data_IF_504815313105
#
_entry.id   IF_504815313105
#
_cell.length_a   1.000
_cell.length_b   1.000
_cell.length_c   1.000
_cell.angle_alpha   90.00
_cell.angle_beta   90.00
_cell.angle_gamma   90.00
#
_symmetry.space_group_name_H-M   'P 1'
#
loop_
_entity.id
_entity.type
_entity.pdbx_description
1 polymer ?
#
# COMPACT_ATOMS: atom_id res chain seq x y z
N UNK A 1 -5.26 -38.85 -2.25
CA UNK A 1 -6.05 -37.64 -2.50
C UNK A 1 -6.02 -37.60 -0.84
N UNK A 2 -5.12 -36.19 -0.71
CA UNK A 2 -4.63 -35.81 0.68
C UNK A 2 -6.17 -35.13 1.13
N UNK A 3 -7.24 -35.53 2.03
CA UNK A 3 -8.14 -34.25 2.29
C UNK A 3 -7.38 -33.42 3.25
N UNK A 4 -7.12 -32.08 2.37
CA UNK A 4 -6.97 -31.24 3.07
C UNK A 4 -8.43 -30.32 4.10
N UNK A 5 -8.45 -30.92 5.46
CA UNK A 5 -9.44 -30.78 6.34
C UNK A 5 -9.28 -29.66 6.80
N UNK A 6 -10.34 -28.67 6.40
CA UNK A 6 -10.06 -26.96 6.61
C UNK A 6 -10.80 -27.35 8.39
N UNK A 7 -10.33 -26.91 8.98
CA UNK A 7 -10.48 -26.98 10.59
C UNK A 7 -11.76 -25.88 10.32
N UNK A 8 -12.97 -26.83 11.18
CA UNK A 8 -14.18 -25.60 11.29
C UNK A 8 -14.01 -24.27 12.00
N UNK A 9 -12.95 -24.29 12.68
CA UNK A 9 -12.86 -23.20 14.11
C UNK A 9 -12.36 -22.19 12.85
N UNK A 10 -11.18 -22.32 12.06
CA UNK A 10 -10.85 -21.66 11.41
C UNK A 10 -11.20 -21.49 10.11
N UNK A 11 -12.28 -21.75 9.16
CA UNK A 11 -13.47 -21.54 8.78
C UNK A 11 -14.43 -20.53 9.32
N UNK A 12 -14.83 -20.64 10.17
CA UNK A 12 -15.78 -19.92 10.95
C UNK A 12 -15.11 -18.77 10.84
N UNK A 13 -13.97 -18.47 11.80
CA UNK A 13 -13.00 -17.06 12.04
C UNK A 13 -12.92 -16.49 10.64
N UNK A 14 -12.34 -17.28 9.66
CA UNK A 14 -12.50 -16.22 8.23
C UNK A 14 -13.67 -15.60 8.28
N UNK A 15 -14.67 -16.87 7.95
CA UNK A 15 -16.19 -15.91 7.61
C UNK A 15 -16.32 -14.44 8.68
N UNK A 16 -16.18 -14.89 9.77
CA UNK A 16 -16.22 -13.90 11.01
C UNK A 16 -15.84 -12.31 10.55
N UNK A 17 -14.34 -12.49 9.99
CA UNK A 17 -13.28 -11.66 9.61
C UNK A 17 -14.11 -10.90 8.00
N UNK A 18 -14.10 -11.72 7.46
CA UNK A 18 -14.63 -11.11 6.47
C UNK A 18 -16.21 -10.25 6.80
N UNK A 19 -17.22 -10.75 7.18
CA UNK A 19 -18.67 -10.18 7.64
C UNK A 19 -17.84 -8.88 8.79
N UNK A 20 -17.14 -8.67 9.99
CA UNK A 20 -16.67 -7.60 10.33
C UNK A 20 -15.60 -6.64 9.71
N UNK A 21 -15.27 -6.92 8.80
CA UNK A 21 -14.23 -6.36 7.65
C UNK A 21 -15.25 -5.55 6.76
N UNK A 22 -16.48 -6.11 6.15
CA UNK A 22 -17.20 -5.33 5.68
C UNK A 22 -17.95 -4.60 6.38
N UNK A 23 -18.28 -5.06 7.58
CA UNK A 23 -19.55 -3.61 8.58
C UNK A 23 -18.67 -2.69 9.19
N UNK A 24 -16.96 -2.78 8.55
CA UNK A 24 -16.26 -1.79 9.32
C UNK A 24 -15.75 -2.48 10.98
N UNK A 25 -15.97 -3.18 11.45
CA UNK A 25 -15.65 -3.91 12.24
C UNK A 25 -14.13 -3.90 12.64
N UNK A 26 -13.11 -3.03 12.33
CA UNK A 26 -11.70 -3.15 12.15
C UNK A 26 -10.61 -3.69 12.88
N UNK A 27 -11.07 -3.82 14.33
CA UNK A 27 -10.40 -4.33 15.36
C UNK A 27 -11.30 -6.26 15.95
N UNK A 28 -11.90 -6.01 15.26
CA UNK A 28 -12.86 -7.49 15.64
C UNK A 28 -12.79 -8.28 14.02
N UNK A 29 -12.43 -7.69 13.25
CA UNK A 29 -11.67 -8.63 11.56
C UNK A 29 -10.83 -8.66 11.73
N UNK A 30 -9.47 -7.80 12.06
CA UNK A 30 -7.84 -8.34 12.37
C UNK A 30 -7.92 -9.56 13.49
N UNK A 31 -8.92 -8.96 14.30
CA UNK A 31 -9.13 -10.33 15.71
C UNK A 31 -9.20 -11.94 15.38
N UNK A 32 -10.25 -12.16 13.97
CA UNK A 32 -10.50 -13.16 13.43
C UNK A 32 -9.98 -13.01 12.23
N UNK A 33 -9.28 -12.47 11.50
CA UNK A 33 -8.23 -12.65 10.56
C UNK A 33 -6.82 -13.35 11.24
N UNK A 34 -6.35 -13.18 12.79
CA UNK A 34 -5.22 -13.73 13.09
C UNK A 34 -5.60 -15.00 13.64
N UNK A 35 -7.01 -15.20 13.89
CA UNK A 35 -7.31 -16.85 14.42
C UNK A 35 -7.53 -17.67 13.34
N UNK A 36 -7.65 -17.14 11.90
CA UNK A 36 -7.46 -18.22 10.66
C UNK A 36 -6.13 -18.08 9.88
N UNK A 37 -5.14 -17.39 10.61
CA UNK A 37 -4.28 -17.35 9.86
C UNK A 37 -3.58 -18.52 8.88
N UNK A 38 -3.71 -19.66 9.26
CA UNK A 38 -3.23 -20.71 8.66
C UNK A 38 -3.97 -21.01 6.96
N UNK A 39 -5.06 -20.23 6.86
CA UNK A 39 -5.67 -20.12 5.84
C UNK A 39 -5.20 -18.82 4.57
N UNK A 40 -3.94 -18.66 4.92
CA UNK A 40 -3.33 -17.76 4.23
C UNK A 40 -3.16 -18.02 3.11
N UNK A 41 -2.57 -19.57 3.07
CA UNK A 41 -2.02 -20.72 1.93
C UNK A 41 -2.96 -21.01 1.33
N UNK A 42 -4.20 -20.44 1.69
CA UNK A 42 -5.64 -21.92 0.94
C UNK A 42 -6.77 -20.70 0.11
N UNK A 43 -6.65 -19.75 0.70
CA UNK A 43 -7.41 -18.49 0.40
C UNK A 43 -6.55 -17.32 -0.32
N UNK A 44 -6.95 -17.30 -2.11
CA UNK A 44 -6.10 -16.01 -2.49
C UNK A 44 -6.36 -14.98 -2.26
N UNK A 45 -7.86 -14.76 -1.91
CA UNK A 45 -8.30 -13.14 -1.32
C UNK A 45 -8.12 -13.18 0.42
N UNK A 46 -7.35 -14.25 1.07
CA UNK A 46 -7.19 -13.89 2.50
C UNK A 46 -6.34 -12.96 2.98
N UNK A 47 -5.17 -13.20 2.21
CA UNK A 47 -4.01 -12.35 2.35
C UNK A 47 -4.31 -10.60 2.18
N UNK A 48 -4.66 -10.40 1.29
CA UNK A 48 -5.20 -8.92 0.32
C UNK A 48 -6.07 -8.32 1.79
N UNK A 49 -6.77 -8.95 2.09
CA UNK A 49 -7.91 -9.05 3.49
C UNK A 49 -7.29 -8.66 4.58
N UNK A 50 -6.47 -9.56 4.98
CA UNK A 50 -5.43 -9.34 6.19
C UNK A 50 -4.64 -8.22 6.10
N UNK A 51 -4.15 -8.10 5.11
CA UNK A 51 -3.28 -6.68 5.02
C UNK A 51 -4.16 -5.49 5.01
N UNK A 52 -4.97 -5.56 4.21
CA UNK A 52 -5.82 -3.84 4.95
C UNK A 52 -6.20 -3.77 6.05
N UNK A 53 -6.75 -4.93 6.83
CA UNK A 53 -7.13 -4.83 8.31
C UNK A 53 -5.71 -4.38 8.88
N UNK A 54 -4.73 -4.86 8.73
CA UNK A 54 -3.77 -4.30 9.14
C UNK A 54 -3.30 -3.18 9.26
N UNK A 55 -3.17 -2.81 7.88
CA UNK A 55 -3.24 -1.20 7.79
C UNK A 55 -4.11 -0.45 8.35
N UNK A 56 -5.03 -0.60 8.40
CA UNK A 56 -6.56 -0.18 8.79
C UNK A 56 -6.32 0.17 10.55
N UNK A 57 -5.76 -0.53 11.42
CA UNK A 57 -5.46 -1.19 12.70
C UNK A 57 -4.27 -0.65 12.83
N UNK A 58 -3.29 0.38 11.70
CA UNK A 58 -2.35 1.26 12.12
C UNK A 58 -1.10 0.20 12.37
N UNK A 59 -1.35 -1.19 11.70
CA UNK A 59 0.00 -2.30 12.21
C UNK A 59 0.28 -2.26 10.78
N UNK A 60 0.92 -0.92 10.04
CA UNK A 60 1.76 -1.01 8.62
C UNK A 60 2.63 -1.93 8.50
N UNK A 61 3.97 -1.38 9.57
CA UNK A 61 5.20 -2.28 9.67
C UNK A 61 4.83 -3.92 9.65
N UNK A 62 3.91 -4.90 10.59
CA UNK A 62 3.52 -6.03 10.33
C UNK A 62 2.75 -6.62 8.87
N UNK A 63 1.81 -5.35 8.39
CA UNK A 63 1.34 -5.96 7.19
C UNK A 63 2.90 -6.03 6.50
N UNK A 64 3.37 -4.92 6.00
CA UNK A 64 5.03 -5.53 5.44
C UNK A 64 5.76 -6.67 5.29
N UNK A 65 6.15 -6.88 6.84
CA UNK A 65 6.39 -8.32 7.20
C UNK A 65 5.31 -9.52 6.91
N UNK A 66 4.57 -9.37 6.30
CA UNK A 66 3.37 -10.49 6.17
C UNK A 66 3.97 -10.65 4.86
N UNK A 67 3.53 -9.56 3.60
CA UNK A 67 3.92 -9.61 2.56
C UNK A 67 5.10 -9.68 2.42
N UNK A 68 6.36 -9.44 2.92
CA UNK A 68 7.88 -10.00 2.35
C UNK A 68 7.96 -11.75 2.91
N UNK A 69 7.47 -12.29 3.84
CA UNK A 69 7.32 -13.64 4.21
C UNK A 69 6.70 -13.88 2.91
N UNK A 70 6.01 -13.62 2.07
CA UNK A 70 5.02 -14.42 1.34
C UNK A 70 5.70 -13.76 -0.22
N UNK A 71 6.27 -12.65 -0.41
CA UNK A 71 7.18 -12.16 -1.99
C UNK A 71 7.53 -13.28 -2.91
N UNK A 72 7.69 -14.54 -2.26
CA UNK A 72 8.58 -15.41 -3.32
C UNK A 72 7.46 -16.41 -3.84
N UNK A 73 6.18 -16.60 -3.59
CA UNK A 73 5.20 -16.51 -3.95
C UNK A 73 4.16 -16.25 -5.14
N UNK A 74 4.17 -16.28 -6.24
CA UNK A 74 3.39 -16.20 -6.76
C UNK A 74 1.63 -15.68 -7.21
N UNK A 75 1.01 -16.36 -6.33
CA UNK A 75 -0.23 -15.98 -5.85
C UNK A 75 -0.57 -14.47 -4.48
N UNK A 76 0.69 -13.80 -4.30
CA UNK A 76 0.64 -12.65 -3.49
C UNK A 76 1.20 -11.24 -4.10
N UNK A 77 1.10 -10.76 -5.35
CA UNK A 77 0.70 -9.86 -6.21
C UNK A 77 -0.46 -9.72 -6.51
N UNK A 78 -0.66 -8.25 -5.61
CA UNK A 78 -1.68 -7.26 -5.67
C UNK A 78 -1.46 -6.02 -5.65
N UNK A 79 -2.16 -4.94 -6.48
CA UNK A 79 -1.22 -3.45 -5.90
C UNK A 79 -0.70 -2.81 -4.98
N UNK A 80 -1.91 -3.09 -3.63
CA UNK A 80 -1.83 -2.60 -2.19
C UNK A 80 -0.42 -2.96 -1.96
N UNK A 81 0.18 -4.55 -2.36
CA UNK A 81 1.33 -5.07 -1.53
C UNK A 81 2.45 -4.46 -2.18
N UNK A 82 2.46 -4.05 -3.21
CA UNK A 82 3.35 -2.86 -4.32
C UNK A 82 3.96 -1.72 -3.57
N UNK A 83 2.51 -0.94 -3.59
CA UNK A 83 2.50 0.16 -2.51
C UNK A 83 3.12 0.08 -1.23
N UNK A 84 2.49 -0.63 -0.53
CA UNK A 84 3.31 -0.71 0.91
C UNK A 84 4.57 -1.13 0.72
N UNK A 85 5.63 -1.99 0.22
CA UNK A 85 7.00 -2.18 -0.22
C UNK A 85 7.28 -0.87 -0.89
N UNK A 86 6.67 -0.62 -1.82
CA UNK A 86 7.60 0.81 -2.51
C UNK A 86 7.66 1.46 -1.37
N UNK A 87 6.83 2.56 -0.63
CA UNK A 87 6.89 2.82 0.74
C UNK A 87 7.98 2.81 1.62
N UNK A 88 8.02 1.57 2.05
CA UNK A 88 8.84 0.94 2.97
C UNK A 88 10.35 1.20 2.45
N UNK A 89 10.52 0.87 1.44
CA UNK A 89 11.96 1.28 0.47
C UNK A 89 12.10 2.65 0.29
N UNK A 90 11.12 3.93 0.10
CA UNK A 90 11.67 4.73 0.37
C UNK A 90 11.66 5.51 1.42
N UNK A 91 11.21 5.47 2.42
CA UNK A 91 11.55 5.01 3.74
C UNK A 91 12.61 4.88 4.00
N UNK A 92 13.03 4.02 3.77
CA UNK A 92 14.81 3.30 4.16
C UNK A 92 15.59 3.82 3.19
N UNK A 93 15.61 4.73 2.02
CA UNK A 93 16.48 5.07 1.13
C UNK A 93 16.79 4.00 -0.11
N UNK A 94 16.13 2.71 -0.03
CA UNK A 94 16.60 2.05 -0.61
C UNK A 94 15.94 2.50 -2.08
N UNK A 95 16.37 3.25 -2.18
CA UNK A 95 15.90 3.79 -4.08
C UNK A 95 15.68 3.05 -4.84
N UNK A 96 16.83 1.90 -5.40
CA UNK A 96 16.73 1.10 -6.40
C UNK A 96 16.34 -0.04 -6.10
N UNK A 97 15.88 -0.74 -5.02
CA UNK A 97 14.27 -1.49 -4.54
C UNK A 97 13.20 -0.96 -5.03
N UNK A 98 13.08 0.35 -4.27
CA UNK A 98 12.09 1.40 -4.57
C UNK A 98 11.42 1.05 -6.20
N UNK A 99 12.35 1.87 -6.91
CA UNK A 99 11.96 1.48 -8.49
C UNK A 99 11.39 0.31 -8.98
N UNK A 100 12.04 -1.23 -8.65
CA UNK A 100 11.73 -2.23 -9.28
C UNK A 100 10.03 -2.84 -8.40
N UNK A 101 10.04 -2.18 -7.11
CA UNK A 101 8.94 -2.31 -6.59
C UNK A 101 7.73 -1.36 -7.40
N UNK A 102 8.26 -0.12 -7.90
CA UNK A 102 7.42 0.79 -8.49
C UNK A 102 7.23 0.61 -9.96
N UNK A 103 7.63 -0.49 -11.24
CA UNK A 103 7.81 -0.86 -12.19
C UNK A 103 7.09 -1.82 -12.17
N UNK A 104 6.81 -3.16 -11.20
CA UNK A 104 6.01 -4.07 -10.61
C UNK A 104 4.41 -3.63 -10.78
N UNK A 105 4.36 -2.15 -9.65
CA UNK A 105 3.26 -1.97 -9.64
C UNK A 105 2.93 -1.28 -10.68
N UNK A 106 3.41 -0.69 -11.87
CA UNK A 106 2.99 -0.03 -12.87
C UNK A 106 1.78 -1.50 -13.87
N UNK A 107 2.75 -2.21 -13.48
CA UNK A 107 1.86 -3.68 -13.88
C UNK A 107 1.12 -3.89 -13.97
N UNK A 108 0.96 -3.76 -12.30
CA UNK A 108 -0.44 -4.51 -11.70
C UNK A 108 -1.88 -3.56 -11.60
N UNK A 109 -1.34 -1.97 -12.01
CA UNK A 109 -1.96 -1.02 -11.49
C UNK A 109 -3.47 -1.38 -13.26
N UNK A 110 -4.80 -1.31 -12.98
CA UNK A 110 -5.78 -1.19 -13.35
C UNK A 110 -5.94 0.25 -14.07
N UNK A 111 -6.95 0.28 -15.41
CA UNK A 111 -7.59 1.90 -15.65
C UNK A 111 -7.91 2.71 -14.40
N UNK A 112 -8.04 1.95 -13.04
CA UNK A 112 -8.55 3.31 -12.58
C UNK A 112 -7.73 4.09 -11.44
N UNK A 113 -8.51 5.31 -11.68
CA UNK A 113 -8.07 6.92 -11.42
C UNK A 113 -7.14 6.57 -10.12
N UNK A 114 -8.16 6.28 -9.41
CA UNK A 114 -7.27 6.41 -7.88
C UNK A 114 -5.49 5.43 -7.46
N UNK A 115 -5.51 4.04 -8.49
CA UNK A 115 -3.98 3.35 -8.91
C UNK A 115 -3.21 4.17 -9.84
N UNK A 116 -3.56 4.86 -10.69
CA UNK A 116 -2.84 5.72 -11.47
C UNK A 116 -2.33 7.06 -10.25
N UNK A 117 -3.82 8.23 -9.88
CA UNK A 117 -3.20 8.85 -8.66
C UNK A 117 -1.66 8.42 -7.73
N UNK A 118 -2.08 7.14 -7.19
CA UNK A 118 -1.31 6.56 -5.93
C UNK A 118 -0.05 6.67 -6.97
N UNK A 119 0.18 5.69 -8.05
CA UNK A 119 1.32 5.68 -9.13
C UNK A 119 2.10 6.66 -9.46
N UNK A 120 1.55 7.54 -9.79
CA UNK A 120 2.21 8.72 -10.43
C UNK A 120 2.75 9.66 -9.13
N UNK A 121 2.06 9.81 -7.74
CA UNK A 121 2.58 10.04 -6.63
C UNK A 121 3.81 9.77 -6.10
N UNK A 122 3.59 8.16 -6.24
CA UNK A 122 4.99 7.20 -5.62
C UNK A 122 6.19 7.71 -6.66
N UNK A 123 6.07 7.98 -7.71
CA UNK A 123 6.86 7.89 -8.97
C UNK A 123 7.60 9.84 -8.82
N UNK A 124 6.39 10.78 -8.52
CA UNK A 124 7.36 11.91 -8.04
C UNK A 124 8.06 12.07 -6.84
N UNK A 125 7.69 11.00 -5.43
CA UNK A 125 8.16 11.46 -4.51
C UNK A 125 9.89 10.64 -4.72
N UNK A 126 9.46 9.27 -5.30
CA UNK A 126 10.70 8.51 -5.03
C UNK A 126 11.62 9.22 -6.21
N UNK A 127 11.37 9.68 -7.43
CA UNK A 127 12.26 10.95 -8.25
C UNK A 127 12.76 11.96 -7.15
N UNK A 128 12.10 12.51 -6.51
CA UNK A 128 12.51 13.73 -6.34
C UNK A 128 13.23 13.51 -4.53
N UNK A 129 13.02 12.35 -3.98
CA UNK A 129 14.12 12.20 -3.35
C UNK A 129 15.77 11.26 -3.69
N UNK A 130 15.48 10.55 -4.64
CA UNK A 130 16.66 9.94 -5.02
C UNK A 130 17.99 11.02 -5.85
N UNK A 131 16.78 12.32 -6.39
CA UNK A 131 17.57 13.32 -7.43
C UNK A 131 17.88 14.37 -6.49
N UNK A 132 17.21 14.51 -5.21
CA UNK A 132 17.22 15.96 -4.63
C UNK A 132 16.73 17.12 -5.26
N UNK A 133 15.82 16.79 -5.96
CA UNK A 133 15.61 17.56 -7.30
C UNK A 133 14.07 17.59 -7.21
N UNK A 134 13.02 18.52 -7.75
CA UNK A 134 11.84 18.48 -8.06
C UNK A 134 11.88 17.85 -9.82
N UNK A 135 11.22 17.19 -10.06
CA UNK A 135 11.05 16.73 -10.97
C UNK A 135 9.26 16.62 -11.24
N UNK A 136 8.83 17.92 -11.68
CA UNK A 136 7.40 17.88 -12.05
C UNK A 136 7.22 17.43 -13.79
N UNK A 137 6.16 16.24 -13.46
CA UNK A 137 5.43 15.85 -14.80
C UNK A 137 4.08 15.94 -14.41
N UNK A 138 3.20 16.97 -15.07
CA UNK A 138 1.94 17.45 -14.50
C UNK A 138 1.41 15.78 -15.01
N UNK A 139 0.02 15.55 -14.12
CA UNK A 139 -0.64 14.60 -13.89
C UNK A 139 -2.24 15.24 -14.28
N UNK A 140 -3.25 14.66 -14.03
CA UNK A 140 -4.34 14.93 -14.66
C UNK A 140 -5.07 15.01 -13.41
N UNK A 141 -4.43 15.31 -11.90
CA UNK A 141 -5.01 15.04 -10.95
C UNK A 141 -4.37 16.70 -9.94
N UNK A 142 -4.98 18.23 -10.72
CA UNK A 142 -4.66 19.43 -10.39
C UNK A 142 -4.71 19.38 -8.76
N UNK A 143 -5.25 19.11 -7.88
CA UNK A 143 -5.26 19.73 -6.53
C UNK A 143 -4.06 18.47 -5.78
N UNK A 144 -4.10 17.13 -5.93
CA UNK A 144 -3.14 16.19 -5.70
C UNK A 144 -1.59 16.52 -5.89
N UNK A 145 -1.54 17.16 -7.46
CA UNK A 145 0.07 17.44 -7.31
C UNK A 145 0.06 19.10 -7.02
N UNK A 146 -0.79 19.69 -7.00
CA UNK A 146 -0.53 21.40 -5.85
C UNK A 146 0.15 20.83 -4.98
N UNK A 147 -0.70 20.00 -3.90
CA UNK A 147 -0.59 18.91 -2.71
C UNK A 147 1.14 18.29 -2.84
N UNK A 148 0.96 17.75 -3.25
CA UNK A 148 2.48 16.74 -3.57
C UNK A 148 3.59 17.86 -3.32
N UNK A 149 3.25 18.42 -4.54
CA UNK A 149 4.50 19.51 -5.17
C UNK A 149 5.00 20.65 -3.66
N UNK A 150 3.92 21.02 -3.21
CA UNK A 150 3.93 21.74 -2.03
C UNK A 150 4.60 21.46 -1.10
N UNK A 151 4.36 19.70 -0.52
CA UNK A 151 5.16 18.86 0.64
C UNK A 151 6.83 18.97 0.19
N UNK A 152 6.77 18.35 -1.07
CA UNK A 152 8.35 18.26 -1.60
C UNK A 152 9.38 19.78 -1.72
N UNK A 153 8.39 20.60 -2.25
CA UNK A 153 9.11 21.99 -1.74
C UNK A 153 9.58 22.25 -0.75
N UNK A 154 8.68 21.97 0.64
CA UNK A 154 8.90 22.13 1.61
C UNK A 154 10.18 20.93 2.09
N UNK A 155 10.50 19.69 1.78
CA UNK A 155 10.82 18.42 1.77
C UNK A 155 13.00 19.10 1.52
N UNK A 156 12.59 19.85 0.28
CA UNK A 156 14.01 20.46 -0.26
C UNK A 156 14.14 21.63 -0.27
N UNK A 157 13.45 22.79 1.00
CA UNK A 157 13.96 23.67 1.67
C UNK A 157 13.76 24.89 0.64
N UNK A 158 12.57 24.84 -0.69
CA UNK A 158 12.82 25.35 -1.35
C UNK A 158 12.14 27.42 -1.01
N UNK A 159 12.32 28.60 -1.63
CA UNK A 159 12.05 29.51 -0.64
C UNK A 159 10.90 29.79 -1.35
N UNK A 160 9.86 29.13 -2.45
CA UNK A 160 8.70 29.42 -2.82
C UNK A 160 7.62 28.66 -2.39
N UNK A 161 8.46 27.89 -0.95
CA UNK A 161 7.22 27.03 -0.22
C UNK A 161 6.46 27.58 0.31
N UNK A 162 6.47 28.73 1.13
CA UNK A 162 5.33 29.56 1.57
C UNK A 162 4.24 30.06 0.50
N UNK A 163 4.49 30.29 -0.58
CA UNK A 163 4.02 30.48 -1.58
C UNK A 163 3.03 29.73 -2.05
N UNK A 164 3.48 28.51 -2.48
CA UNK A 164 2.38 27.09 -2.44
C UNK A 164 1.72 26.29 -1.85
N UNK A 165 2.05 27.21 -0.39
CA UNK A 165 0.84 26.68 0.88
C UNK A 165 -0.24 27.42 0.44
N UNK A 166 0.36 29.29 0.64
CA UNK A 166 -0.75 30.25 0.30
C UNK A 166 -1.71 29.71 -0.62
N UNK A 167 -1.37 29.27 -1.92
CA UNK A 167 -2.15 28.66 -2.66
C UNK A 167 -3.09 27.35 -2.62
N UNK A 168 -2.85 26.75 -1.75
CA UNK A 168 -3.35 25.55 -1.36
C UNK A 168 -4.82 25.72 -0.12
N UNK A 169 -4.59 26.58 0.19
CA UNK A 169 -5.80 27.46 1.61
C UNK A 169 -6.82 28.33 0.54
N UNK A 170 -5.90 29.00 -0.26
CA UNK A 170 -7.06 30.01 -1.30
C UNK A 170 -7.82 29.04 -2.28
#
# INVERSE_FOLDING_TARGET
VTNNDLNENELTNYLSAIISYNNQQNQDSLSYFNSSKALVKKRDNYLRKYIFSLAINQKVKKAIQEIKILENKKDFDFFESQVLLTLDSILKEKYEESENYLEYLNELKSSSVYENAIYDTLTLYLSTFKNKKLIFQKSNFDNLDLLNITFLKCYLEDDTTSKSFHTLVN
#
